data_IF_990975849453
#
_entry.id   IF_990975849453
#
_cell.length_a   1.000
_cell.length_b   1.000
_cell.length_c   1.000
_cell.angle_alpha   90.00
_cell.angle_beta   90.00
_cell.angle_gamma   90.00
#
_symmetry.space_group_name_H-M   'P 1'
#
loop_
_entity.id
_entity.type
_entity.pdbx_description
1 polymer ?
#
# COMPACT_ATOMS: atom_id res chain seq x y z
N UNK A 1 19.94 -27.28 73.42
CA UNK A 1 19.71 -27.61 72.38
C UNK A 1 18.76 -27.34 71.17
N UNK A 2 18.72 -26.95 69.34
CA UNK A 2 18.41 -26.56 68.79
C UNK A 2 17.47 -26.78 68.17
N UNK A 3 16.43 -25.65 67.54
CA UNK A 3 15.72 -25.62 67.13
C UNK A 3 16.05 -25.36 65.42
N UNK A 4 15.02 -26.31 64.23
CA UNK A 4 15.02 -26.18 63.22
C UNK A 4 13.85 -25.50 62.73
N UNK A 5 14.11 -23.93 62.15
CA UNK A 5 13.43 -22.63 61.58
C UNK A 5 13.29 -23.00 60.25
N UNK A 6 11.99 -23.70 59.67
CA UNK A 6 12.03 -23.72 57.92
C UNK A 6 11.37 -22.55 57.38
N UNK A 7 12.05 -21.45 56.77
CA UNK A 7 11.38 -20.39 56.48
C UNK A 7 11.38 -20.57 54.76
N UNK A 8 10.02 -21.04 54.53
CA UNK A 8 9.89 -21.19 53.06
C UNK A 8 9.74 -19.96 52.24
N UNK A 9 10.39 -19.20 51.76
CA UNK A 9 10.20 -17.92 50.89
C UNK A 9 9.66 -18.63 49.46
N UNK A 10 7.93 -18.03 49.71
CA UNK A 10 6.88 -17.98 48.15
C UNK A 10 7.68 -16.82 48.01
N UNK A 11 8.53 -16.42 46.35
CA UNK A 11 8.62 -15.52 45.65
C UNK A 11 7.01 -15.47 44.55
N UNK A 12 6.41 -14.26 44.93
CA UNK A 12 5.54 -13.75 43.90
C UNK A 12 5.76 -12.97 42.76
N UNK A 13 6.05 -13.77 42.14
CA UNK A 13 6.08 -12.75 40.79
C UNK A 13 5.12 -12.23 39.80
N UNK A 14 5.00 -10.96 40.21
CA UNK A 14 3.82 -10.39 39.40
C UNK A 14 4.68 -9.88 37.97
N UNK A 15 3.64 -11.02 37.71
CA UNK A 15 3.63 -10.71 35.81
C UNK A 15 3.05 -9.39 35.59
N UNK A 16 3.02 -8.50 35.16
CA UNK A 16 2.38 -7.52 34.34
C UNK A 16 2.34 -8.15 33.05
N UNK A 17 1.10 -9.17 32.92
CA UNK A 17 0.58 -9.12 31.57
C UNK A 17 -0.92 -7.89 31.04
N UNK A 18 -0.25 -6.78 31.00
CA UNK A 18 -1.23 -6.01 30.68
C UNK A 18 -1.92 -6.24 29.38
N UNK A 19 -2.84 -7.22 29.36
CA UNK A 19 -3.49 -7.52 27.65
C UNK A 19 -4.52 -5.78 28.29
N UNK A 20 -4.01 -4.94 26.86
CA UNK A 20 -4.06 -4.17 26.46
C UNK A 20 -5.51 -4.61 25.36
N UNK A 21 -6.78 -4.78 25.99
CA UNK A 21 -7.80 -5.13 24.99
C UNK A 21 -8.29 -3.85 23.77
N UNK A 22 -7.34 -2.88 23.33
CA UNK A 22 -7.55 -2.11 23.22
C UNK A 22 -7.36 -2.71 21.44
N UNK A 23 -8.70 -2.72 19.93
CA UNK A 23 -8.72 -2.90 19.33
C UNK A 23 -7.09 -2.33 18.72
N UNK A 24 -6.22 -3.04 17.63
CA UNK A 24 -5.46 -2.03 16.94
C UNK A 24 -5.91 -1.08 16.29
N UNK A 25 -4.91 0.02 16.10
CA UNK A 25 -5.60 1.05 15.42
C UNK A 25 -5.47 0.89 13.86
N UNK A 26 -6.47 1.20 12.83
CA UNK A 26 -6.82 0.98 11.84
C UNK A 26 -5.55 1.15 10.99
N UNK A 27 -5.55 0.48 9.98
CA UNK A 27 -4.24 0.91 9.35
C UNK A 27 -4.67 1.42 7.86
N UNK A 28 -5.60 1.02 7.05
CA UNK A 28 -6.35 1.60 6.13
C UNK A 28 -7.75 2.43 6.24
N UNK A 29 -7.66 2.94 5.33
CA UNK A 29 -9.03 3.96 5.53
C UNK A 29 -9.55 3.68 4.21
N UNK A 30 -11.46 3.37 3.81
CA UNK A 30 -12.16 3.53 2.86
C UNK A 30 -11.96 5.05 2.37
N UNK A 31 -11.71 5.24 1.21
CA UNK A 31 -12.09 6.81 0.97
C UNK A 31 -13.31 6.46 -0.74
N UNK A 32 -13.46 5.49 -1.39
CA UNK A 32 -14.77 5.11 -2.04
C UNK A 32 -15.40 3.56 -2.01
N UNK A 33 -16.55 4.10 -2.18
CA UNK A 33 -17.21 2.66 -2.27
C UNK A 33 -18.36 2.94 -3.43
N UNK A 34 -19.00 1.90 -4.04
CA UNK A 34 -19.72 2.14 -5.31
C UNK A 34 -20.20 0.51 -5.54
N UNK A 35 -21.61 0.13 -5.42
CA UNK A 35 -22.50 -0.86 -5.73
C UNK A 35 -22.83 -0.99 -7.35
N UNK A 36 -22.32 -2.18 -7.75
CA UNK A 36 -22.39 -2.15 -9.28
C UNK A 36 -23.44 -3.43 -9.17
N UNK A 37 -24.19 -3.36 -10.05
CA UNK A 37 -25.51 -4.09 -10.69
C UNK A 37 -24.67 -4.89 -11.85
N UNK A 38 -25.00 -6.52 -11.91
CA UNK A 38 -24.43 -7.13 -12.63
C UNK A 38 -25.68 -7.66 -13.42
N UNK A 39 -25.48 -7.91 -14.53
CA UNK A 39 -26.46 -8.33 -15.46
C UNK A 39 -27.27 -9.71 -15.03
N UNK A 40 -26.41 -10.58 -14.17
CA UNK A 40 -26.87 -11.72 -13.54
C UNK A 40 -27.64 -11.25 -12.36
N UNK A 41 -28.11 -10.16 -11.73
CA UNK A 41 -28.72 -9.31 -11.09
C UNK A 41 -28.19 -9.65 -9.47
N UNK A 42 -26.98 -10.13 -9.52
CA UNK A 42 -26.54 -9.76 -8.32
C UNK A 42 -25.73 -8.67 -8.10
N UNK A 43 -25.14 -8.41 -7.12
CA UNK A 43 -24.29 -6.82 -6.69
C UNK A 43 -23.44 -7.13 -5.84
N UNK A 44 -22.19 -6.30 -6.83
CA UNK A 44 -20.82 -6.24 -6.26
C UNK A 44 -20.30 -4.89 -5.83
N UNK A 45 -19.99 -4.54 -5.16
CA UNK A 45 -19.54 -3.25 -4.40
C UNK A 45 -18.02 -3.15 -4.98
N UNK A 46 -17.71 -1.90 -5.74
CA UNK A 46 -15.79 -1.63 -5.67
C UNK A 46 -16.00 -1.21 -4.75
N UNK A 47 -14.66 -0.80 -3.81
CA UNK A 47 -14.21 -0.35 -2.58
C UNK A 47 -12.58 -0.09 -2.89
N UNK A 48 -12.43 1.68 -2.52
CA UNK A 48 -11.09 2.07 -2.25
C UNK A 48 -10.69 2.71 -1.52
N UNK A 49 -9.45 2.23 -1.18
CA UNK A 49 -8.45 2.53 0.37
C UNK A 49 -7.30 2.92 0.11
N UNK A 50 -7.27 3.97 0.94
CA UNK A 50 -6.07 4.38 1.04
C UNK A 50 -5.26 3.96 2.36
N UNK A 51 -3.59 3.60 2.33
CA UNK A 51 -2.88 3.39 3.50
C UNK A 51 -2.78 4.74 4.17
N UNK A 52 -3.17 3.95 5.86
CA UNK A 52 -2.79 5.24 6.67
C UNK A 52 -0.98 4.62 7.10
N UNK A 53 -0.17 5.89 7.43
CA UNK A 53 0.62 5.79 8.22
C UNK A 53 0.96 5.05 9.40
N UNK A 54 1.54 4.19 9.40
CA UNK A 54 1.90 3.41 10.74
C UNK A 54 3.36 3.67 11.03
N UNK A 55 3.89 2.31 11.95
CA UNK A 55 5.29 2.21 11.95
C UNK A 55 5.85 1.59 11.09
N UNK A 56 5.03 0.55 10.27
CA UNK A 56 5.66 -0.37 9.76
C UNK A 56 5.42 0.01 8.10
N UNK A 57 4.55 1.11 8.06
CA UNK A 57 3.82 1.15 6.27
C UNK A 57 3.88 2.75 5.97
N UNK A 58 4.05 3.24 4.86
CA UNK A 58 3.84 4.17 4.22
C UNK A 58 3.11 4.52 3.83
N UNK A 59 2.57 5.77 4.12
CA UNK A 59 0.71 6.18 3.25
C UNK A 59 0.98 6.07 1.60
N UNK A 60 -0.24 5.84 1.21
CA UNK A 60 -0.91 6.09 -0.28
C UNK A 60 -0.25 7.34 -0.61
N UNK A 61 0.25 7.15 -1.53
CA UNK A 61 0.52 8.43 -2.68
C UNK A 61 -1.05 8.80 -3.03
N UNK A 62 -1.23 9.90 -2.66
CA UNK A 62 -2.67 10.69 -2.97
C UNK A 62 -2.48 11.69 -4.10
N UNK A 63 -0.89 11.80 -4.18
CA UNK A 63 -0.96 12.74 -5.54
C UNK A 63 1.19 12.44 -5.96
N UNK A 64 1.63 12.62 -6.91
CA UNK A 64 2.36 11.97 -7.65
C UNK A 64 3.46 12.78 -6.49
N UNK A 65 4.65 12.09 -6.11
CA UNK A 65 5.84 12.37 -5.01
C UNK A 65 6.78 12.46 -6.32
N UNK A 66 7.90 13.59 -5.68
CA UNK A 66 8.79 13.75 -5.87
C UNK A 66 10.10 13.86 -5.45
N UNK A 67 11.09 12.75 -5.81
CA UNK A 67 12.14 12.44 -4.73
C UNK A 67 13.66 13.08 -5.71
N UNK A 68 14.43 14.05 -4.47
CA UNK A 68 15.44 14.22 -5.30
C UNK A 68 16.56 13.41 -4.68
N UNK A 69 17.36 13.57 -4.93
CA UNK A 69 18.62 13.37 -4.33
C UNK A 69 18.85 14.26 -3.12
N UNK A 70 18.85 15.64 -2.90
CA UNK A 70 18.19 16.32 -1.19
C UNK A 70 17.84 15.33 -0.59
N UNK A 71 16.74 14.78 -0.59
CA UNK A 71 15.78 14.38 0.30
C UNK A 71 16.65 13.03 0.56
N UNK A 72 17.34 12.33 0.13
CA UNK A 72 18.34 11.02 0.33
C UNK A 72 19.33 11.71 1.13
N UNK A 73 20.10 12.98 1.17
CA UNK A 73 20.61 12.95 1.85
C UNK A 73 20.04 13.95 3.40
N UNK A 74 18.97 14.22 3.38
CA UNK A 74 18.60 15.01 4.30
C UNK A 74 18.28 13.39 5.24
N UNK A 75 17.61 12.19 5.04
CA UNK A 75 17.22 11.60 5.53
C UNK A 75 18.35 10.37 5.92
N UNK A 76 19.45 10.12 5.27
CA UNK A 76 20.96 9.74 5.76
C UNK A 76 21.25 10.37 7.05
N UNK A 77 21.20 11.99 7.06
CA UNK A 77 21.87 12.74 7.99
C UNK A 77 21.08 12.57 9.25
N UNK A 78 19.27 12.23 9.25
CA UNK A 78 18.66 12.17 10.46
C UNK A 78 18.80 10.92 11.18
N UNK A 79 18.91 9.50 10.08
CA UNK A 79 19.61 8.16 10.13
C UNK A 79 20.67 7.93 11.29
N UNK A 80 22.02 8.78 10.67
CA UNK A 80 23.37 8.98 11.58
C UNK A 80 23.29 9.84 12.99
N UNK A 81 22.56 10.68 12.76
CA UNK A 81 22.11 11.34 14.21
C UNK A 81 21.28 10.07 14.88
N UNK A 82 20.27 9.89 14.70
CA UNK A 82 19.73 9.09 15.26
C UNK A 82 20.15 7.62 15.96
N UNK A 83 21.30 7.11 15.10
CA UNK A 83 22.46 6.28 15.21
C UNK A 83 23.53 6.86 16.25
N UNK A 84 23.97 7.83 15.81
CA UNK A 84 24.49 8.54 16.89
C UNK A 84 23.89 8.44 18.67
N UNK A 85 22.83 8.87 18.30
CA UNK A 85 21.98 8.99 19.93
C UNK A 85 21.90 7.71 20.03
N UNK A 86 21.27 6.20 19.38
CA UNK A 86 21.42 5.15 20.15
C UNK A 86 22.40 4.26 20.23
N UNK A 87 23.48 4.42 19.92
CA UNK A 87 24.81 4.37 19.93
C UNK A 87 25.48 4.39 21.47
N UNK A 88 24.74 6.36 21.70
CA UNK A 88 24.99 6.84 22.85
C UNK A 88 24.08 5.89 24.14
N UNK A 89 23.12 5.50 23.75
CA UNK A 89 21.81 4.81 24.58
C UNK A 89 22.03 2.73 24.56
N UNK A 90 23.02 2.66 24.04
CA UNK A 90 23.52 1.08 24.06
C UNK A 90 23.02 0.16 23.14
N UNK A 91 22.02 0.41 22.62
CA UNK A 91 21.18 -0.88 21.02
C UNK A 91 21.28 -0.21 19.81
N UNK A 92 22.28 -1.04 19.05
CA UNK A 92 22.00 -1.18 17.72
C UNK A 92 22.18 -2.31 16.55
N UNK A 93 21.08 -1.99 16.24
CA UNK A 93 20.66 -3.27 14.75
C UNK A 93 20.66 -2.11 13.58
N UNK A 94 21.33 -2.23 12.91
CA UNK A 94 21.05 -1.16 11.84
C UNK A 94 20.08 -1.81 10.29
N UNK A 95 19.19 -1.63 10.28
CA UNK A 95 18.69 -2.02 9.23
C UNK A 95 19.03 -1.17 7.85
N UNK A 96 18.69 -1.30 6.45
CA UNK A 96 19.62 -0.66 5.63
C UNK A 96 18.38 0.25 4.88
N UNK A 97 19.10 1.21 4.82
CA UNK A 97 18.45 2.57 4.12
C UNK A 97 17.70 1.74 2.54
N UNK A 98 16.20 2.48 2.21
CA UNK A 98 15.77 2.26 1.18
C UNK A 98 14.92 3.79 0.68
N UNK A 99 15.39 4.09 -0.34
CA UNK A 99 14.54 5.28 -1.21
C UNK A 99 13.21 5.37 -1.37
N UNK A 100 12.27 4.44 -1.02
CA UNK A 100 10.98 4.11 -0.67
C UNK A 100 11.31 4.84 0.58
N UNK A 101 11.81 5.00 1.77
CA UNK A 101 11.62 5.73 2.73
C UNK A 101 11.28 6.98 3.21
N UNK A 102 11.93 7.71 1.65
CA UNK A 102 11.81 9.10 1.46
C UNK A 102 10.42 9.84 1.64
N UNK A 103 9.95 10.58 2.41
CA UNK A 103 9.17 11.18 2.15
C UNK A 103 8.85 12.16 0.99
N UNK A 104 9.71 12.48 0.21
CA UNK A 104 9.66 13.71 -0.96
C UNK A 104 8.57 14.42 -1.28
N UNK A 105 8.52 15.38 -1.76
CA UNK A 105 7.72 16.97 -2.22
C UNK A 105 6.62 16.22 -3.46
N UNK A 106 4.90 16.60 -2.92
CA UNK A 106 3.90 16.21 -3.45
C UNK A 106 4.10 17.30 -4.46
N UNK A 107 3.44 16.62 -5.89
CA UNK A 107 3.21 17.32 -6.51
C UNK A 107 1.46 17.86 -6.97
N UNK A 108 0.95 18.84 -6.18
CA UNK A 108 -0.26 18.81 -5.94
C UNK A 108 -1.37 18.81 -7.30
N UNK A 109 -0.81 19.27 -8.31
CA UNK A 109 -1.10 19.28 -9.69
C UNK A 109 -1.24 18.11 -10.51
N UNK A 110 -0.96 16.75 -9.81
CA UNK A 110 -1.07 15.36 -10.38
C UNK A 110 -1.51 14.98 -9.48
N UNK A 111 -2.98 15.16 -8.94
CA UNK A 111 -3.34 13.65 -8.03
C UNK A 111 -3.82 12.25 -8.68
N UNK A 112 -3.71 11.47 -8.20
CA UNK A 112 -3.35 9.68 -7.82
C UNK A 112 -4.31 9.52 -8.83
N UNK A 113 -4.24 9.01 -10.38
CA UNK A 113 -5.90 8.87 -11.00
C UNK A 113 -6.17 7.48 -10.45
N UNK A 114 -5.20 6.51 -9.50
CA UNK A 114 -5.46 5.09 -9.46
C UNK A 114 -6.91 4.31 -9.37
N UNK A 115 -7.46 5.20 -8.12
CA UNK A 115 -8.87 4.48 -7.73
C UNK A 115 -9.59 5.05 -8.73
N UNK A 116 -9.84 6.26 -9.35
CA UNK A 116 -10.88 6.25 -10.51
C UNK A 116 -10.43 5.58 -11.50
N UNK A 117 -9.67 5.25 -12.03
CA UNK A 117 -9.25 4.91 -13.47
C UNK A 117 -9.38 3.01 -13.33
N UNK A 118 -9.21 2.38 -12.17
CA UNK A 118 -8.95 1.18 -12.27
C UNK A 118 -10.67 0.63 -11.95
N UNK A 119 -11.14 1.61 -11.01
CA UNK A 119 -12.64 1.31 -10.39
C UNK A 119 -13.91 1.50 -11.97
N UNK A 120 -13.72 2.14 -12.72
CA UNK A 120 -14.01 2.39 -14.11
C UNK A 120 -13.69 1.53 -15.14
N UNK A 121 -12.35 1.00 -15.07
CA UNK A 121 -11.99 -0.21 -15.83
C UNK A 121 -12.69 -1.71 -15.07
N UNK A 122 -12.53 -1.91 -13.82
CA UNK A 122 -13.14 -3.22 -13.11
C UNK A 122 -14.50 -2.84 -13.53
N UNK A 123 -15.85 -2.15 -12.98
CA UNK A 123 -16.70 -1.66 -13.43
C UNK A 123 -17.14 -1.80 -14.87
N UNK A 124 -16.54 -1.55 -16.28
CA UNK A 124 -17.10 -1.99 -17.57
C UNK A 124 -16.66 -3.31 -17.85
N UNK A 125 -15.71 -3.89 -17.02
CA UNK A 125 -15.03 -5.62 -17.52
C UNK A 125 -16.56 -6.26 -16.55
N UNK A 126 -16.76 -5.86 -15.64
CA UNK A 126 -17.86 -6.75 -14.81
C UNK A 126 -19.02 -6.56 -15.65
N UNK A 127 -19.78 -5.47 -15.77
CA UNK A 127 -20.91 -4.76 -16.30
C UNK A 127 -20.95 -5.47 -17.83
N UNK A 128 -19.42 -5.72 -18.20
CA UNK A 128 -19.58 -6.59 -19.75
C UNK A 128 -20.01 -8.65 -19.39
N UNK A 129 -19.99 -8.83 -18.58
CA UNK A 129 -20.48 -10.46 -18.14
C UNK A 129 -21.42 -10.88 -18.83
N UNK A 130 -21.62 -12.36 -19.24
CA UNK A 130 -23.03 -12.35 -19.90
C UNK A 130 -23.92 -13.03 -18.57
N UNK A 131 -25.27 -12.52 -18.72
CA UNK A 131 -26.72 -13.50 -18.08
C UNK A 131 -26.34 -14.23 -18.01
N UNK A 132 -26.04 -15.66 -16.95
CA UNK A 132 -26.33 -16.96 -16.96
C UNK A 132 -25.40 -17.13 -15.34
N UNK A 133 -24.71 -16.20 -14.93
CA UNK A 133 -23.47 -16.15 -14.13
C UNK A 133 -24.49 -16.17 -12.95
N UNK A 134 -25.38 -17.04 -12.10
CA UNK A 134 -25.87 -17.11 -10.59
C UNK A 134 -24.98 -17.03 -10.14
N UNK A 135 -24.49 -16.34 -9.10
CA UNK A 135 -23.86 -16.30 -7.85
C UNK A 135 -25.09 -16.72 -6.19
N UNK A 136 -24.42 -17.80 -5.47
CA UNK A 136 -25.22 -18.13 -4.84
C UNK A 136 -24.96 -17.49 -3.63
N UNK A 137 -24.06 -16.78 -3.34
CA UNK A 137 -23.93 -15.88 -2.23
C UNK A 137 -23.69 -14.15 -2.84
N UNK A 138 -23.95 -13.51 -1.95
CA UNK A 138 -23.38 -11.74 -1.79
C UNK A 138 -21.92 -12.05 -1.90
N UNK A 139 -21.91 -11.17 -3.43
CA UNK A 139 -20.38 -10.99 -3.48
C UNK A 139 -19.90 -10.40 -2.47
N UNK A 140 -18.49 -10.48 -2.71
CA UNK A 140 -17.47 -9.57 -1.83
C UNK A 140 -17.35 -8.92 -2.73
N UNK A 141 -16.80 -7.45 -1.66
CA UNK A 141 -16.32 -6.54 -2.26
C UNK A 141 -14.88 -6.33 -3.41
N UNK A 142 -14.71 -6.10 -4.50
CA UNK A 142 -13.14 -6.03 -5.02
C UNK A 142 -12.82 -4.50 -4.82
N UNK A 143 -11.51 -4.69 -3.72
CA UNK A 143 -10.86 -3.63 -3.07
C UNK A 143 -10.02 -3.23 -4.08
N UNK A 144 -9.92 -2.14 -4.09
CA UNK A 144 -8.47 -1.09 -4.93
C UNK A 144 -7.51 -0.55 -3.85
N UNK A 145 -6.46 -0.94 -4.05
CA UNK A 145 -5.44 -0.54 -2.97
C UNK A 145 -4.11 0.07 -4.04
N UNK A 146 -3.91 1.85 -4.34
CA UNK A 146 -2.94 2.61 -4.52
C UNK A 146 -1.95 2.26 -3.19
N UNK A 147 -1.01 2.06 -3.80
CA UNK A 147 0.34 2.58 -2.76
C UNK A 147 1.04 3.34 -3.02
N UNK A 148 2.16 3.19 -4.76
CA UNK A 148 2.86 4.22 -4.55
C UNK A 148 2.82 4.54 -6.34
N UNK A 149 3.09 6.17 -5.87
CA UNK A 149 3.18 6.64 -7.64
C UNK A 149 4.10 8.00 -7.25
N UNK A 150 5.27 7.65 -7.75
CA UNK A 150 6.12 9.04 -7.37
C UNK A 150 7.44 8.56 -8.87
N UNK A 151 8.01 9.91 -8.54
CA UNK A 151 8.98 9.96 -9.76
C UNK A 151 10.48 9.97 -8.83
N UNK A 152 11.55 9.06 -9.01
CA UNK A 152 12.74 9.03 -8.38
C UNK A 152 14.18 9.32 -9.14
N UNK A 153 14.86 10.13 -8.68
CA UNK A 153 16.13 10.31 -9.32
C UNK A 153 16.55 9.10 -9.19
N UNK A 154 17.67 8.66 -10.45
CA UNK A 154 18.05 7.51 -10.84
C UNK A 154 19.34 6.70 -10.20
N UNK A 155 20.07 7.55 -10.15
CA UNK A 155 21.49 7.50 -9.70
C UNK A 155 22.41 8.51 -8.54
N UNK A 156 22.50 8.20 -7.48
CA UNK A 156 23.00 9.42 -6.44
C UNK A 156 24.17 10.47 -6.73
N UNK A 157 25.11 10.33 -7.86
CA UNK A 157 25.66 10.81 -8.55
C UNK A 157 25.98 10.88 -10.61
N UNK A 158 25.42 11.78 -10.91
CA UNK A 158 26.17 12.10 -12.40
C UNK A 158 24.10 12.10 -12.89
N UNK A 159 24.13 12.59 -14.25
CA UNK A 159 22.84 12.77 -14.32
C UNK A 159 21.97 13.13 -14.16
N UNK A 160 20.51 13.52 -14.89
CA UNK A 160 19.04 14.18 -15.24
C UNK A 160 18.24 13.23 -15.08
N UNK A 161 18.38 11.91 -15.20
CA UNK A 161 17.37 10.38 -15.54
C UNK A 161 16.81 10.39 -13.72
N UNK A 162 15.30 10.14 -14.23
CA UNK A 162 14.33 9.84 -13.64
C UNK A 162 13.53 8.84 -13.43
N UNK A 163 13.68 8.00 -12.69
CA UNK A 163 12.51 6.68 -12.68
C UNK A 163 11.29 6.81 -12.40
N UNK A 164 9.95 6.61 -12.94
CA UNK A 164 8.76 6.45 -12.59
C UNK A 164 8.35 5.16 -12.03
N UNK A 165 8.31 5.39 -10.53
CA UNK A 165 7.53 4.15 -9.90
C UNK A 165 5.89 4.08 -9.57
N UNK A 166 5.64 2.61 -10.04
CA UNK A 166 3.78 2.51 -9.58
C UNK A 166 3.98 1.29 -9.02
N UNK A 167 2.77 1.34 -7.90
CA UNK A 167 2.49 0.21 -7.15
C UNK A 167 0.92 0.13 -6.65
N UNK A 168 -0.22 -0.40 -6.98
CA UNK A 168 -1.19 -0.61 -6.19
C UNK A 168 -1.64 -2.12 -6.46
N UNK A 169 -2.75 -2.57 -5.66
CA UNK A 169 -3.26 -4.07 -6.01
C UNK A 169 -4.92 -3.84 -6.17
N UNK A 170 -5.50 -4.58 -6.78
CA UNK A 170 -6.84 -4.97 -6.67
C UNK A 170 -7.46 -6.44 -5.82
N UNK A 171 -7.65 -6.79 -5.17
CA UNK A 171 -7.88 -7.88 -4.25
C UNK A 171 -9.69 -8.15 -4.09
N UNK A 172 -9.55 -9.23 -3.96
CA UNK A 172 -10.57 -9.97 -2.78
C UNK A 172 -10.47 -10.81 -1.98
N UNK A 173 -10.75 -10.54 -0.83
CA UNK A 173 -10.47 -10.61 0.49
C UNK A 173 -11.95 -12.19 0.63
N UNK A 174 -11.59 -13.34 1.56
CA UNK A 174 -12.88 -13.94 2.03
C UNK A 174 -13.58 -13.16 3.01
N UNK A 175 -14.77 -13.29 3.54
CA UNK A 175 -15.51 -12.84 4.56
C UNK A 175 -15.00 -11.78 5.74
N UNK A 176 -15.52 -10.88 5.85
CA UNK A 176 -14.74 -10.10 7.10
C UNK A 176 -15.42 -10.36 8.19
N UNK A 177 -16.38 -10.60 7.77
CA UNK A 177 -17.49 -10.83 9.28
C UNK A 177 -16.72 -12.23 9.98
N UNK A 178 -16.25 -13.36 9.84
CA UNK A 178 -15.71 -14.79 10.07
C UNK A 178 -14.25 -14.42 10.95
N UNK A 179 -13.50 -13.04 10.14
CA UNK A 179 -12.05 -12.60 11.04
C UNK A 179 -11.41 -13.28 10.32
N UNK A 180 -11.46 -14.66 9.17
CA UNK A 180 -10.80 -14.87 7.86
C UNK A 180 -10.42 -13.86 6.87
N UNK A 181 -9.30 -13.08 7.17
CA UNK A 181 -8.67 -12.05 6.15
C UNK A 181 -8.20 -13.31 4.93
N UNK A 182 -8.78 -14.20 4.67
CA UNK A 182 -7.57 -15.02 3.48
C UNK A 182 -8.26 -14.32 2.06
N UNK A 183 -7.07 -13.77 1.75
CA UNK A 183 -7.02 -13.15 0.11
C UNK A 183 -7.63 -14.41 -0.91
N UNK A 184 -8.75 -14.44 -0.99
CA UNK A 184 -9.30 -14.98 -2.37
C UNK A 184 -8.75 -14.83 -3.89
N UNK A 185 -8.49 -13.42 -3.69
CA UNK A 185 -8.19 -13.54 -5.65
C UNK A 185 -6.69 -11.91 -5.06
N UNK A 186 -5.59 -11.75 -6.10
CA UNK A 186 -4.60 -10.94 -5.63
C UNK A 186 -4.62 -10.42 -7.51
N UNK A 187 -4.50 -9.30 -7.66
CA UNK A 187 -4.09 -9.00 -8.94
C UNK A 187 -2.58 -7.52 -8.20
N UNK A 188 -1.64 -8.02 -8.19
CA UNK A 188 -0.68 -7.16 -7.61
C UNK A 188 0.18 -6.31 -8.54
N UNK A 189 -0.20 -5.15 -9.37
CA UNK A 189 0.52 -4.15 -10.39
C UNK A 189 1.82 -3.36 -9.72
N UNK A 190 3.27 -3.47 -10.41
CA UNK A 190 4.04 -3.49 -10.25
C UNK A 190 5.13 -3.41 -11.32
N UNK A 191 4.59 -2.70 -12.20
CA UNK A 191 5.39 -2.91 -13.67
C UNK A 191 6.95 -2.21 -13.08
N UNK A 192 7.76 -2.43 -14.24
CA UNK A 192 8.94 -2.17 -14.55
C UNK A 192 9.13 -0.29 -14.15
N UNK A 193 9.67 0.23 -13.60
CA UNK A 193 10.05 1.51 -13.57
C UNK A 193 10.47 2.08 -15.04
N UNK A 194 9.75 3.25 -15.94
CA UNK A 194 10.04 4.08 -16.92
C UNK A 194 11.32 5.12 -16.61
N UNK A 195 12.25 4.84 -17.54
CA UNK A 195 13.32 6.27 -17.24
C UNK A 195 13.56 6.85 -18.41
N UNK A 196 13.39 8.35 -17.78
CA UNK A 196 13.45 9.52 -18.80
C UNK A 196 14.41 10.51 -17.79
N UNK A 197 15.01 11.61 -18.87
CA UNK A 197 15.89 12.61 -18.38
C UNK A 197 14.64 13.34 -17.37
N UNK A 198 14.54 14.30 -15.89
CA UNK A 198 13.78 14.90 -15.53
C UNK A 198 12.82 16.01 -16.44
N UNK A 199 13.28 16.52 -17.43
CA UNK A 199 12.87 17.83 -18.29
C UNK A 199 11.64 16.64 -19.36
N UNK A 200 11.99 15.66 -19.56
CA UNK A 200 10.71 15.43 -20.36
C UNK A 200 9.18 14.69 -19.23
N UNK A 201 9.95 14.01 -18.24
CA UNK A 201 8.62 14.35 -17.46
C UNK A 201 8.06 15.03 -16.70
N UNK A 202 8.43 16.57 -16.69
CA UNK A 202 7.92 17.60 -16.65
C UNK A 202 7.12 18.70 -17.49
N UNK A 203 7.41 18.10 -18.78
CA UNK A 203 7.01 18.58 -19.88
C UNK A 203 5.66 18.97 -19.93
N UNK A 204 5.11 19.65 -20.75
CA UNK A 204 3.61 19.93 -20.76
C UNK A 204 2.74 19.37 -19.43
N UNK A 205 3.13 19.87 -18.46
CA UNK A 205 2.11 19.57 -17.68
C UNK A 205 2.16 18.21 -16.96
N UNK A 206 3.41 17.61 -17.04
CA UNK A 206 3.50 16.00 -16.76
C UNK A 206 2.61 15.13 -17.53
N UNK A 207 2.87 15.38 -18.50
CA UNK A 207 1.51 14.75 -19.56
C UNK A 207 2.61 13.27 -20.11
N UNK A 208 3.66 13.14 -19.98
CA UNK A 208 4.55 11.80 -19.62
C UNK A 208 4.68 11.11 -18.41
N UNK A 209 4.03 11.35 -17.59
CA UNK A 209 3.42 10.97 -16.11
C UNK A 209 2.14 10.00 -16.52
N UNK A 210 1.53 11.01 -16.66
CA UNK A 210 -0.32 10.56 -17.48
C UNK A 210 -0.06 9.54 -18.08
N UNK A 211 1.00 9.59 -19.42
CA UNK A 211 1.20 8.92 -20.22
C UNK A 211 1.73 7.45 -19.74
N UNK A 212 2.29 6.97 -18.85
CA UNK A 212 2.92 5.84 -18.67
C UNK A 212 2.33 5.33 -17.69
N UNK A 213 1.81 6.33 -16.76
CA UNK A 213 0.75 5.99 -15.69
C UNK A 213 -0.56 5.19 -16.35
N UNK A 214 -1.20 5.85 -17.52
CA UNK A 214 -2.03 4.93 -17.83
C UNK A 214 -1.76 4.00 -18.28
N UNK A 215 -0.47 3.24 -19.27
CA UNK A 215 0.06 2.34 -19.90
C UNK A 215 0.08 1.16 -18.22
N UNK A 216 0.42 1.88 -17.49
CA UNK A 216 0.61 0.77 -16.00
C UNK A 216 -0.65 0.39 -15.29
N UNK A 217 -1.56 0.96 -15.61
CA UNK A 217 -2.91 0.52 -15.19
C UNK A 217 -3.52 -0.09 -15.94
N UNK A 218 -3.20 -0.35 -17.70
CA UNK A 218 -3.82 -0.80 -18.98
C UNK A 218 -3.75 -1.90 -18.56
N UNK A 219 -2.09 -2.12 -17.93
CA UNK A 219 -1.61 -3.80 -17.98
C UNK A 219 -2.41 -4.16 -16.51
N UNK A 220 -2.94 -3.52 -15.37
CA UNK A 220 -3.44 -3.65 -14.17
C UNK A 220 -4.60 -4.30 -14.88
N UNK A 221 -5.44 -3.33 -15.67
CA UNK A 221 -7.17 -4.19 -15.77
C UNK A 221 -6.36 -5.15 -16.63
N UNK A 222 -5.45 -5.65 -17.77
CA UNK A 222 -5.57 -6.79 -18.20
C UNK A 222 -4.99 -7.91 -17.17
N UNK A 223 -4.40 -7.83 -16.41
CA UNK A 223 -4.13 -8.86 -15.48
C UNK A 223 -5.57 -9.50 -14.62
N UNK A 224 -6.11 -7.92 -14.06
CA UNK A 224 -7.76 -7.78 -13.80
C UNK A 224 -8.32 -9.55 -14.94
N UNK A 225 -8.81 -8.80 -15.87
CA UNK A 225 -9.47 -9.44 -16.97
C UNK A 225 -9.25 -10.61 -16.98
N UNK A 226 -7.72 -10.77 -16.73
CA UNK A 226 -7.24 -12.44 -16.99
C UNK A 226 -8.07 -13.45 -15.87
N UNK A 227 -8.27 -12.84 -14.40
CA UNK A 227 -8.67 -13.54 -13.26
C UNK A 227 -9.82 -12.84 -12.59
N UNK A 228 -10.51 -12.20 -13.70
CA UNK A 228 -11.88 -12.05 -13.04
C UNK A 228 -12.80 -12.40 -12.33
N UNK A 229 -12.58 -13.87 -12.73
CA UNK A 229 -14.10 -15.00 -12.09
C UNK A 229 -13.32 -15.20 -10.87
N UNK A 230 -12.33 -14.86 -10.41
CA UNK A 230 -11.64 -15.39 -8.86
C UNK A 230 -11.92 -14.30 -8.16
N UNK A 231 -12.79 -13.01 -8.51
CA UNK A 231 -13.01 -11.54 -7.90
C UNK A 231 -14.70 -12.20 -7.70
N UNK A 232 -15.52 -13.46 -8.51
CA UNK A 232 -16.39 -13.20 -8.52
C UNK A 232 -17.51 -14.73 -7.79
N UNK A 233 -15.68 -15.29 -6.97
CA UNK A 233 -16.33 -16.40 -6.33
C UNK A 233 -17.23 -16.17 -4.68
#
# INVERSE_FOLDING_TARGET
MKFPFYCSLLMVTVALAGCSNKPAPPTEKEVSSKDLHLGSGSVVTIKGYEQLRTDTDAPTDVSLRYITRGDTGNMVALKTLGFVAQALLGSAQATGFDKFDLVGTPIITMPNPTLEYLSKGIEKSLQAQPAGTKSIAPLQPVEIRPYTWMLVYENLSGGDSYELYYHASIIHTANVALKDNSTLALVSCHPTAVKAPLAQWQANGYEKVTEVTREYMDSCLKDFEAHKTEFLL
#
